data_IF_756652711231
#
_entry.id   IF_756652711231
#
_cell.length_a   1.000
_cell.length_b   1.000
_cell.length_c   1.000
_cell.angle_alpha   90.00
_cell.angle_beta   90.00
_cell.angle_gamma   90.00
#
_symmetry.space_group_name_H-M   'P 1'
#
loop_
_entity.id
_entity.type
_entity.pdbx_description
1 polymer ?
#
# COMPACT_ATOMS: atom_id res chain seq x y z
N UNK A 1 -5.04 -6.98 -15.61
CA UNK A 1 -5.18 -8.08 -16.13
C UNK A 1 -6.10 -8.87 -15.52
N UNK A 2 -7.23 -9.56 -15.73
CA UNK A 2 -8.15 -10.20 -14.82
C UNK A 2 -8.17 -11.21 -14.94
N UNK A 3 -8.29 -12.13 -13.94
CA UNK A 3 -8.13 -13.91 -14.76
C UNK A 3 -9.20 -14.21 -13.41
N UNK A 4 -9.37 -15.59 -13.90
CA UNK A 4 -10.25 -16.38 -13.73
C UNK A 4 -10.32 -18.16 -13.46
N UNK A 5 -10.67 -18.44 -11.60
CA UNK A 5 -10.72 -19.94 -11.37
C UNK A 5 -12.04 -20.43 -12.14
N UNK A 6 -11.75 -20.99 -13.33
CA UNK A 6 -12.92 -21.73 -14.19
C UNK A 6 -13.21 -23.62 -13.90
N UNK A 7 -13.53 -23.89 -14.58
CA UNK A 7 -13.89 -25.75 -14.08
C UNK A 7 -12.80 -26.54 -14.18
N UNK A 8 -12.28 -27.40 -13.90
CA UNK A 8 -10.74 -28.38 -13.83
C UNK A 8 -11.15 -28.83 -14.85
N UNK A 9 -9.66 -28.60 -15.60
CA UNK A 9 -9.88 -29.29 -17.01
C UNK A 9 -9.85 -30.43 -17.05
N UNK A 10 -10.39 -31.46 -17.77
CA UNK A 10 -10.67 -33.18 -17.58
C UNK A 10 -8.76 -33.58 -18.14
N UNK A 11 -8.27 -34.27 -16.97
CA UNK A 11 -7.26 -35.12 -16.86
C UNK A 11 -6.35 -34.29 -16.25
N UNK A 12 -6.74 -33.01 -15.74
CA UNK A 12 -5.34 -32.11 -14.35
C UNK A 12 -5.79 -32.62 -12.88
N UNK A 13 -4.91 -32.91 -12.38
CA UNK A 13 -5.23 -33.07 -10.93
C UNK A 13 -5.07 -31.76 -10.24
N UNK A 14 -6.15 -31.79 -9.18
CA UNK A 14 -6.73 -30.07 -8.43
C UNK A 14 -4.82 -29.72 -7.83
N UNK A 15 -4.01 -30.31 -7.42
CA UNK A 15 -2.65 -29.41 -7.07
C UNK A 15 -2.30 -29.34 -8.06
N UNK A 16 -2.11 -29.61 -9.30
CA UNK A 16 -1.35 -28.94 -10.80
C UNK A 16 -2.27 -27.29 -11.02
N UNK A 17 -3.61 -27.62 -10.73
CA UNK A 17 -4.55 -26.73 -11.47
C UNK A 17 -4.20 -25.22 -10.35
N UNK A 18 -4.32 -25.56 -9.65
CA UNK A 18 -3.95 -24.56 -8.04
C UNK A 18 -2.77 -24.06 -8.38
N UNK A 19 -1.64 -24.72 -8.42
CA UNK A 19 0.00 -24.58 -8.97
C UNK A 19 -0.36 -23.68 -9.49
N UNK A 20 -0.87 -24.11 -11.39
CA UNK A 20 -1.12 -22.98 -12.17
C UNK A 20 -1.61 -21.74 -12.05
N UNK A 21 -2.56 -21.76 -11.08
CA UNK A 21 -3.69 -20.41 -11.17
C UNK A 21 -2.47 -19.74 -10.21
N UNK A 22 -1.72 -19.94 -9.01
CA UNK A 22 -0.58 -18.96 -8.83
C UNK A 22 0.33 -18.50 -9.54
N UNK A 23 1.22 -19.76 -10.20
CA UNK A 23 2.39 -19.26 -11.17
C UNK A 23 1.47 -17.90 -12.21
N UNK A 24 0.63 -18.32 -13.12
CA UNK A 24 -0.31 -17.23 -13.44
C UNK A 24 -0.65 -15.87 -12.90
N UNK A 25 -1.09 -15.52 -11.84
CA UNK A 25 -1.33 -14.64 -11.43
C UNK A 25 0.21 -13.99 -11.22
N UNK A 26 1.11 -14.11 -10.77
CA UNK A 26 2.77 -13.84 -10.42
C UNK A 26 3.19 -13.32 -12.14
N UNK A 27 3.44 -14.32 -12.95
CA UNK A 27 3.97 -14.68 -14.62
C UNK A 27 3.19 -13.09 -15.48
N UNK A 28 1.73 -12.98 -15.08
CA UNK A 28 0.62 -11.82 -15.60
C UNK A 28 0.76 -10.58 -14.92
N UNK A 29 1.07 -10.47 -14.03
CA UNK A 29 0.31 -9.08 -12.89
C UNK A 29 -0.80 -9.48 -12.99
N UNK A 30 -1.49 -10.32 -12.25
CA UNK A 30 -3.04 -11.00 -12.36
C UNK A 30 -3.26 -9.72 -11.23
N UNK A 31 -4.23 -9.04 -11.84
CA UNK A 31 -5.02 -7.72 -10.85
C UNK A 31 -5.89 -7.87 -10.36
N UNK A 32 -6.81 -9.23 -10.58
CA UNK A 32 -7.94 -9.32 -9.50
C UNK A 32 -8.01 -11.19 -10.65
N UNK A 33 -8.59 -11.95 -9.12
CA UNK A 33 -8.92 -13.03 -9.56
C UNK A 33 -10.65 -12.96 -9.06
N UNK A 34 -11.46 -13.69 -10.33
CA UNK A 34 -12.88 -14.05 -9.92
C UNK A 34 -12.59 -15.50 -10.28
N UNK A 35 -14.29 -16.34 -10.40
CA UNK A 35 -14.64 -17.30 -10.34
C UNK A 35 -15.83 -17.84 -10.72
N UNK A 36 -15.71 -18.63 -12.09
CA UNK A 36 -17.35 -19.46 -12.32
C UNK A 36 -16.77 -20.94 -11.97
N UNK A 37 -18.00 -21.40 -11.83
CA UNK A 37 -17.91 -22.97 -11.61
C UNK A 37 -16.29 -23.21 -11.27
N UNK A 38 -16.04 -22.87 -10.03
CA UNK A 38 -14.57 -23.20 -9.22
C UNK A 38 -15.11 -24.58 -8.49
N UNK A 39 -13.73 -25.10 -9.08
CA UNK A 39 -14.11 -26.60 -8.48
C UNK A 39 -14.84 -27.05 -7.02
N UNK A 40 -14.53 -26.59 -6.21
CA UNK A 40 -14.53 -26.36 -4.36
C UNK A 40 -15.63 -25.33 -4.08
N UNK A 41 -16.59 -25.05 -5.26
CA UNK A 41 -17.42 -24.07 -4.61
C UNK A 41 -18.95 -24.62 -4.16
N UNK A 42 -19.21 -26.00 -4.90
CA UNK A 42 -20.43 -26.46 -4.25
C UNK A 42 -19.87 -28.05 -3.72
N UNK A 43 -18.56 -28.34 -3.06
CA UNK A 43 -18.07 -29.08 -2.03
C UNK A 43 -18.69 -29.31 -0.93
N UNK A 44 -19.16 -30.32 -1.09
CA UNK A 44 -20.16 -30.36 0.50
C UNK A 44 -18.95 -31.44 1.77
N UNK A 45 -17.19 -31.34 1.19
CA UNK A 45 -16.17 -31.44 2.18
C UNK A 45 -15.48 -30.06 2.42
N UNK A 46 -15.01 -29.99 2.95
CA UNK A 46 -13.92 -28.57 3.33
C UNK A 46 -13.15 -29.24 2.57
N UNK A 47 -12.25 -27.82 1.87
CA UNK A 47 -10.97 -28.04 1.14
C UNK A 47 -9.72 -28.74 1.42
N UNK A 48 -9.30 -29.25 1.04
CA UNK A 48 -7.90 -29.95 1.45
C UNK A 48 -6.98 -29.12 1.61
N UNK A 49 -6.46 -28.88 2.97
CA UNK A 49 -5.96 -27.88 3.65
C UNK A 49 -4.44 -27.19 2.37
N UNK A 50 -3.79 -28.22 1.69
CA UNK A 50 -2.50 -27.92 0.95
C UNK A 50 -3.34 -27.51 0.06
N UNK A 51 -4.57 -28.09 -0.33
CA UNK A 51 -4.62 -26.74 -1.90
C UNK A 51 -5.75 -25.47 -1.18
N UNK A 52 -6.31 -25.53 -0.21
CA UNK A 52 -6.24 -24.45 0.52
C UNK A 52 -5.88 -23.11 0.35
N UNK A 53 -4.22 -23.43 1.04
CA UNK A 53 -3.00 -22.75 0.82
C UNK A 53 -2.96 -22.25 -0.45
N UNK A 54 -2.46 -23.02 -1.70
CA UNK A 54 -2.34 -22.27 -2.49
C UNK A 54 -3.67 -21.40 -3.43
N UNK A 55 -4.67 -21.93 -2.61
CA UNK A 55 -5.86 -20.71 -3.44
C UNK A 55 -5.78 -19.74 -2.60
N UNK A 56 -5.66 -19.46 -1.02
CA UNK A 56 -5.26 -18.23 -0.22
C UNK A 56 -4.26 -17.69 -0.31
N UNK A 57 -3.15 -18.31 -0.98
CA UNK A 57 -1.97 -17.73 -1.51
C UNK A 57 -2.10 -16.61 -2.53
N UNK A 58 -2.82 -17.99 -3.68
CA UNK A 58 -3.40 -16.74 -5.27
C UNK A 58 -3.52 -15.86 -4.79
N UNK A 59 -5.16 -15.65 -4.22
CA UNK A 59 -5.79 -14.45 -3.71
C UNK A 59 -5.52 -13.71 -2.88
N UNK A 60 -4.49 -13.73 -2.03
CA UNK A 60 -3.46 -12.57 -1.27
C UNK A 60 -2.76 -12.02 -2.13
N UNK A 61 -2.12 -12.79 -3.24
CA UNK A 61 -0.86 -11.88 -4.14
C UNK A 61 -1.60 -11.82 -5.46
N UNK A 62 -2.80 -12.01 -5.47
CA UNK A 62 -3.42 -11.27 -6.88
C UNK A 62 -3.98 -9.42 -6.53
N UNK A 63 -3.63 -8.96 -7.52
CA UNK A 63 -3.60 -7.37 -7.60
C UNK A 63 -2.10 -6.50 -6.65
N UNK A 64 -2.43 -5.73 -6.16
CA UNK A 64 -1.65 -4.84 -5.67
C UNK A 64 -1.54 -4.55 -4.23
N UNK A 65 -0.73 -4.75 -3.43
CA UNK A 65 -0.74 -4.94 -1.51
C UNK A 65 0.68 -3.59 -1.59
N UNK A 66 0.11 -2.48 -1.46
CA UNK A 66 0.88 -1.10 -0.42
C UNK A 66 1.18 -1.53 0.61
N UNK A 67 2.44 -1.28 1.11
CA UNK A 67 2.68 -1.03 2.47
C UNK A 67 4.04 0.55 2.27
N UNK A 68 3.71 1.47 3.46
CA UNK A 68 4.41 2.47 3.58
C UNK A 68 5.10 2.21 5.20
N UNK A 69 6.42 2.57 5.23
CA UNK A 69 6.98 2.83 6.52
C UNK A 69 8.14 3.77 6.41
N UNK A 70 8.46 4.45 7.74
CA UNK A 70 10.08 5.19 7.82
C UNK A 70 10.88 4.36 7.73
N UNK A 71 12.14 4.51 7.64
CA UNK A 71 13.51 3.87 7.74
C UNK A 71 13.89 4.39 8.90
N UNK A 72 14.03 3.50 9.92
CA UNK A 72 14.48 3.77 10.90
C UNK A 72 15.76 4.68 11.25
N UNK A 73 15.30 5.20 12.34
CA UNK A 73 16.74 6.83 12.55
C UNK A 73 16.69 6.99 10.98
N UNK A 74 16.30 7.32 10.43
CA UNK A 74 16.11 8.41 9.20
C UNK A 74 15.70 9.57 9.74
N UNK A 75 15.06 10.20 10.53
CA UNK A 75 14.67 11.54 10.85
C UNK A 75 15.51 12.34 11.33
N UNK A 76 15.67 13.65 10.25
CA UNK A 76 17.01 14.36 10.61
C UNK A 76 16.08 15.75 10.88
N UNK A 77 16.36 16.92 11.18
CA UNK A 77 16.23 17.81 11.26
C UNK A 77 17.28 18.66 10.75
N UNK A 78 16.85 20.10 9.79
CA UNK A 78 17.71 21.18 9.21
C UNK A 78 18.45 21.85 10.48
N UNK A 79 19.61 22.35 10.47
CA UNK A 79 20.40 22.80 11.40
C UNK A 79 19.59 24.22 11.93
N UNK A 80 18.51 24.77 11.33
CA UNK A 80 17.97 25.72 12.06
C UNK A 80 16.70 25.24 12.33
N UNK A 81 16.51 24.53 12.32
CA UNK A 81 14.96 23.65 12.99
C UNK A 81 13.95 23.24 12.42
N UNK A 82 14.06 23.92 11.04
CA UNK A 82 12.91 24.49 10.35
C UNK A 82 12.31 23.63 9.12
N UNK A 83 13.23 22.54 9.11
CA UNK A 83 13.04 21.45 8.00
C UNK A 83 13.35 19.81 8.77
N UNK A 84 12.11 19.09 9.05
CA UNK A 84 12.08 17.69 8.94
C UNK A 84 12.77 16.79 8.10
N UNK A 85 13.32 15.53 7.84
CA UNK A 85 13.31 14.82 6.72
C UNK A 85 13.20 13.64 7.10
N UNK A 86 12.09 12.94 6.38
CA UNK A 86 11.93 11.37 7.04
C UNK A 86 12.56 10.87 5.95
N UNK A 87 13.25 9.89 5.73
CA UNK A 87 13.07 8.33 4.37
C UNK A 87 12.35 7.25 4.60
N UNK A 88 11.02 7.43 3.68
CA UNK A 88 9.92 6.26 3.71
C UNK A 88 10.36 5.72 2.61
N UNK A 89 10.09 4.22 2.77
CA UNK A 89 9.88 3.15 1.63
C UNK A 89 8.66 2.61 1.34
N UNK A 90 8.40 2.85 0.28
CA UNK A 90 6.43 2.14 -0.21
C UNK A 90 7.55 0.90 -0.93
N UNK A 91 6.48 0.08 -0.48
CA UNK A 91 6.87 -1.76 -0.99
C UNK A 91 5.40 -2.01 -1.64
N UNK A 92 5.26 -2.33 -2.68
CA UNK A 92 4.38 -3.40 -3.06
C UNK A 92 4.28 -4.72 -2.93
N UNK A 93 3.56 -5.63 -2.68
CA UNK A 93 3.70 -7.12 -1.99
C UNK A 93 2.61 -8.03 -3.11
N UNK A 94 2.02 -7.21 -3.92
CA UNK A 94 1.00 -7.87 -4.65
C UNK A 94 1.82 -8.21 -5.85
N UNK A 95 1.21 -8.65 -6.94
CA UNK A 95 1.85 -9.64 -8.38
C UNK A 95 1.50 -8.09 -9.51
N UNK A 96 0.82 -7.33 -9.16
CA UNK A 96 0.23 -6.51 -9.95
C UNK A 96 0.13 -5.22 -9.25
N UNK A 97 0.61 -4.03 -10.30
CA UNK A 97 0.16 -2.46 -9.82
C UNK A 97 -1.07 -2.31 -10.09
N UNK A 98 -1.80 -0.80 -8.84
CA UNK A 98 -2.26 -0.13 -8.75
C UNK A 98 -2.60 0.40 -10.73
N UNK A 99 -4.12 0.15 -10.71
CA UNK A 99 -4.94 0.40 -12.48
C UNK A 99 -5.67 1.82 -12.14
N UNK A 100 -6.37 1.44 -10.97
CA UNK A 100 -7.21 3.16 -11.07
C UNK A 100 -6.02 4.14 -10.26
N UNK A 101 -7.15 5.37 -10.32
CA UNK A 101 -6.12 6.72 -9.90
C UNK A 101 -6.39 7.00 -8.46
N UNK A 102 -5.28 5.76 -7.78
CA UNK A 102 -4.63 6.15 -6.45
C UNK A 102 -3.28 7.29 -6.16
N UNK A 103 -3.75 8.44 -5.20
CA UNK A 103 -2.70 9.32 -4.91
C UNK A 103 -2.24 9.29 -3.77
N UNK A 104 -0.58 8.29 -3.53
CA UNK A 104 -1.02 8.36 -2.38
C UNK A 104 -0.08 9.94 -1.23
N UNK A 105 -0.13 10.10 -0.81
CA UNK A 105 0.43 11.41 0.25
C UNK A 105 0.76 11.58 1.55
N UNK A 106 0.67 12.61 2.60
CA UNK A 106 0.93 12.51 4.20
C UNK A 106 0.18 13.55 4.50
N UNK A 107 0.20 13.69 5.65
CA UNK A 107 -0.78 14.03 6.71
C UNK A 107 0.23 14.57 8.06
N UNK A 108 0.35 16.11 8.58
CA UNK A 108 1.07 15.95 9.72
C UNK A 108 -0.16 16.03 10.35
N UNK A 109 -0.36 15.45 11.47
CA UNK A 109 -1.03 15.73 12.44
C UNK A 109 -0.96 16.14 13.78
N UNK A 110 -1.32 17.08 14.57
CA UNK A 110 -0.78 17.55 15.93
C UNK A 110 -1.86 16.22 17.22
N UNK A 111 -1.37 16.58 18.29
CA UNK A 111 -1.71 15.70 19.02
C UNK A 111 -3.09 15.80 19.49
N UNK A 112 -3.82 16.60 18.61
CA UNK A 112 -5.60 17.00 18.78
C UNK A 112 -5.86 15.58 17.65
N UNK A 113 -5.01 15.53 16.86
CA UNK A 113 -5.75 14.79 15.75
C UNK A 113 -5.83 15.97 14.67
N UNK A 114 -5.78 16.70 14.71
CA UNK A 114 -5.92 17.98 13.71
C UNK A 114 -5.17 17.78 12.30
N UNK A 115 -5.50 17.82 11.60
CA UNK A 115 -4.44 17.90 10.19
C UNK A 115 -4.13 18.93 10.30
N UNK A 116 -2.54 19.57 10.46
CA UNK A 116 -1.86 21.25 10.68
C UNK A 116 -1.50 21.30 8.74
N UNK A 117 -0.63 19.96 8.06
CA UNK A 117 -0.62 20.32 6.71
C UNK A 117 -0.48 18.85 5.88
N UNK A 118 -0.37 18.94 4.63
CA UNK A 118 -1.08 17.98 3.78
C UNK A 118 0.53 18.08 2.72
N UNK A 119 0.84 17.44 2.45
CA UNK A 119 2.46 16.81 1.53
C UNK A 119 1.89 15.83 0.52
N UNK A 120 2.56 15.97 -0.55
CA UNK A 120 2.09 14.78 -1.37
C UNK A 120 3.31 14.10 -1.72
N UNK A 121 3.15 12.78 -1.90
CA UNK A 121 4.20 11.60 -1.58
C UNK A 121 4.63 11.91 -3.52
N UNK A 122 5.91 11.62 -3.47
CA UNK A 122 6.66 11.28 -5.02
C UNK A 122 6.25 9.65 -5.81
N UNK A 123 6.38 9.23 -4.71
CA UNK A 123 6.46 7.85 -5.10
C UNK A 123 5.36 7.35 -6.00
N UNK A 124 5.51 6.95 -7.46
CA UNK A 124 4.73 6.12 -8.30
C UNK A 124 4.44 5.04 -8.08
N UNK A 125 3.50 4.97 -7.61
CA UNK A 125 2.91 3.13 -6.94
C UNK A 125 2.70 2.53 -8.19
N UNK A 126 2.26 3.17 -9.33
CA UNK A 126 2.49 1.94 -10.62
C UNK A 126 3.82 1.53 -11.15
N UNK A 127 4.44 2.65 -10.95
CA UNK A 127 5.95 1.30 -10.83
C UNK A 127 6.37 0.65 -10.22
N UNK A 128 5.92 0.38 -9.07
CA UNK A 128 6.41 -0.87 -8.33
C UNK A 128 5.58 -1.77 -8.66
N UNK A 129 5.88 -2.37 -9.37
CA UNK A 129 5.52 -3.76 -9.89
C UNK A 129 6.69 -4.84 -10.02
N UNK A 130 7.10 -6.14 -9.70
CA UNK A 130 8.12 -6.43 -9.51
C UNK A 130 8.30 -7.17 -11.57
N UNK A 131 9.39 -6.90 -11.66
CA UNK A 131 9.95 -7.11 -12.93
C UNK A 131 9.62 -8.88 -12.88
N UNK A 132 8.82 -8.97 -14.36
CA UNK A 132 8.82 -10.62 -14.59
C UNK A 132 10.13 -11.24 -15.17
N UNK A 133 10.39 -12.51 -15.37
CA UNK A 133 10.46 -13.17 -13.99
C UNK A 133 11.43 -13.49 -13.38
N UNK A 134 11.81 -13.71 -12.35
CA UNK A 134 12.57 -13.94 -11.31
C UNK A 134 12.30 -15.40 -11.07
N UNK A 135 11.95 -16.39 -11.96
CA UNK A 135 11.79 -17.96 -11.47
C UNK A 135 10.20 -18.05 -11.77
N UNK A 136 10.35 -18.73 -12.72
CA UNK A 136 9.16 -19.81 -12.73
C UNK A 136 8.28 -20.69 -12.45
N UNK A 137 9.45 -20.91 -11.30
CA UNK A 137 9.00 -21.72 -9.96
C UNK A 137 8.19 -21.08 -8.51
N UNK A 138 8.61 -19.34 -8.90
CA UNK A 138 8.05 -18.28 -7.71
C UNK A 138 7.15 -18.77 -7.10
N UNK A 139 6.70 -18.92 -6.31
CA UNK A 139 5.49 -19.28 -5.66
C UNK A 139 5.03 -17.70 -4.60
N UNK A 140 5.71 -17.07 -4.63
CA UNK A 140 5.33 -15.43 -3.58
C UNK A 140 5.86 -14.39 -4.79
N UNK A 141 5.14 -13.32 -4.82
CA UNK A 141 5.75 -11.97 -5.68
C UNK A 141 6.97 -11.60 -4.65
N UNK A 142 7.82 -11.05 -5.98
CA UNK A 142 9.00 -10.46 -5.23
C UNK A 142 8.32 -8.93 -5.03
N UNK A 143 8.73 -8.52 -4.03
CA UNK A 143 8.12 -7.10 -3.43
C UNK A 143 8.96 -6.06 -4.51
N UNK A 144 8.39 -5.10 -4.81
CA UNK A 144 8.80 -4.24 -4.99
C UNK A 144 8.38 -2.51 -4.02
N UNK A 145 9.87 -2.15 -4.51
CA UNK A 145 9.60 -0.88 -3.44
C UNK A 145 10.50 0.23 -4.14
N UNK A 146 10.18 1.54 -3.61
CA UNK A 146 10.91 2.60 -3.94
C UNK A 146 11.04 3.56 -2.91
N UNK A 147 11.73 4.17 -2.59
CA UNK A 147 12.17 4.89 -1.25
C UNK A 147 12.13 6.68 -1.58
N UNK A 148 11.60 7.14 -0.88
CA UNK A 148 11.43 8.63 -0.93
C UNK A 148 11.43 9.46 0.27
N UNK A 149 12.14 10.45 0.10
CA UNK A 149 12.66 11.66 1.64
C UNK A 149 11.34 12.58 1.36
N UNK A 150 10.19 12.28 2.60
CA UNK A 150 9.78 13.62 3.01
C UNK A 150 10.17 14.69 3.54
N UNK A 151 9.91 15.73 3.35
CA UNK A 151 10.50 17.13 3.93
C UNK A 151 8.86 17.47 4.23
N UNK A 152 9.20 18.28 5.63
CA UNK A 152 7.87 18.87 6.39
C UNK A 152 8.40 19.62 6.86
N UNK A 153 8.04 20.64 6.46
CA UNK A 153 8.15 22.40 7.14
C UNK A 153 7.55 22.56 8.53
N UNK A 154 8.32 23.45 9.52
CA UNK A 154 7.92 23.38 11.03
C UNK A 154 8.30 25.03 11.12
N UNK A 155 8.29 25.74 10.38
CA UNK A 155 8.80 27.06 10.97
C UNK A 155 7.78 27.96 11.70
N UNK A 156 6.39 27.43 11.25
CA UNK A 156 5.11 28.19 11.77
C UNK A 156 4.70 27.73 12.36
N UNK A 157 4.83 25.96 12.85
CA UNK A 157 4.41 25.09 13.45
C UNK A 157 4.53 25.45 15.37
N UNK A 158 3.81 25.25 16.24
CA UNK A 158 3.84 25.52 17.80
C UNK A 158 4.75 24.30 17.96
N UNK A 159 5.60 24.54 19.24
CA UNK A 159 6.02 23.39 19.79
C UNK A 159 5.33 22.25 20.46
N UNK A 160 5.63 21.05 19.98
CA UNK A 160 4.45 19.92 20.24
C UNK A 160 5.48 18.45 20.13
N UNK A 161 4.13 17.34 19.96
CA UNK A 161 3.65 16.17 19.34
C UNK A 161 3.06 15.98 18.37
N UNK A 162 4.21 15.57 16.88
CA UNK A 162 2.90 15.51 15.70
C UNK A 162 3.20 13.99 15.33
N UNK A 163 2.63 13.74 14.45
CA UNK A 163 2.34 12.45 13.96
C UNK A 163 2.16 12.73 12.55
N UNK A 164 3.09 12.40 11.49
CA UNK A 164 3.27 11.95 10.48
C UNK A 164 2.60 10.87 9.62
N UNK A 165 1.10 11.18 8.90
CA UNK A 165 0.04 9.93 8.98
C UNK A 165 0.25 9.62 7.37
N UNK A 166 0.65 8.25 6.23
CA UNK A 166 0.44 8.40 5.06
C UNK A 166 -1.30 7.79 4.77
N UNK A 167 -1.61 8.36 3.39
CA UNK A 167 -2.85 8.01 3.08
C UNK A 167 -2.42 7.66 1.53
N UNK A 168 -3.54 6.66 1.19
CA UNK A 168 -3.67 6.71 -0.34
C UNK A 168 -4.90 7.11 -0.84
N UNK A 169 -5.08 8.10 -1.81
CA UNK A 169 -6.87 8.74 -1.48
C UNK A 169 -7.13 8.51 -3.21
N UNK A 170 -8.19 7.48 -3.38
CA UNK A 170 -8.96 7.35 -4.67
C UNK A 170 -9.36 8.45 -5.08
N UNK A 171 -8.71 8.99 -6.69
CA UNK A 171 -9.26 10.15 -6.90
C UNK A 171 -9.78 10.01 -9.07
N UNK A 172 -10.07 8.87 -9.40
CA UNK A 172 -10.88 8.29 -10.31
C UNK A 172 -12.29 8.55 -10.75
N UNK A 173 -12.34 10.17 -10.68
CA UNK A 173 -13.87 10.41 -11.42
C UNK A 173 -13.80 10.98 -12.53
N UNK A 174 -15.04 9.79 -13.44
CA UNK A 174 -15.52 10.19 -14.84
C UNK A 174 -15.90 11.35 -15.20
N UNK A 175 -15.43 12.06 -16.08
CA UNK A 175 -16.23 13.29 -17.05
C UNK A 175 -17.85 12.93 -17.20
N UNK A 176 -18.68 13.98 -16.52
CA UNK A 176 -19.68 14.02 -16.89
C UNK A 176 -20.65 12.53 -16.54
N UNK A 177 -20.15 11.73 -15.04
CA UNK A 177 -20.95 11.53 -14.32
C UNK A 177 -22.17 11.33 -13.55
N UNK A 178 -23.54 10.70 -14.10
CA UNK A 178 -24.70 11.22 -13.37
C UNK A 178 -24.57 10.63 -11.95
N UNK A 179 -23.47 10.42 -11.81
CA UNK A 179 -23.39 9.64 -10.01
C UNK A 179 -22.16 10.27 -9.16
N UNK A 180 -21.58 10.45 -8.34
CA UNK A 180 -20.69 10.24 -7.70
C UNK A 180 -20.05 9.61 -6.96
N UNK A 181 -19.29 8.67 -7.58
CA UNK A 181 -18.42 7.98 -6.57
C UNK A 181 -17.49 7.82 -5.62
N UNK A 182 -17.06 7.77 -4.39
CA UNK A 182 -16.31 7.54 -3.28
C UNK A 182 -15.99 6.49 -2.95
N UNK A 183 -14.68 6.32 -3.19
CA UNK A 183 -13.81 5.38 -2.26
C UNK A 183 -13.26 5.66 -0.79
N UNK A 184 -13.37 5.14 0.19
CA UNK A 184 -12.27 5.31 1.55
C UNK A 184 -11.07 5.30 0.66
N UNK A 185 -9.65 5.92 1.61
CA UNK A 185 -8.48 5.53 1.33
C UNK A 185 -8.21 4.23 1.41
N UNK A 186 -7.27 4.00 0.42
CA UNK A 186 -6.56 1.93 0.47
C UNK A 186 -6.58 1.86 1.99
N UNK A 187 -6.97 0.91 1.69
CA UNK A 187 -6.43 -0.42 2.81
C UNK A 187 -4.75 -0.79 2.52
N UNK A 188 -3.75 0.10 3.04
CA UNK A 188 -2.33 -0.34 3.15
C UNK A 188 -1.96 -1.85 4.00
N UNK A 189 -1.01 -2.71 3.18
CA UNK A 189 -0.63 -4.00 4.26
C UNK A 189 0.24 -3.63 5.15
N UNK A 190 -0.55 -3.22 6.31
CA UNK A 190 0.28 -3.16 7.65
C UNK A 190 -0.58 -2.75 9.13
N UNK A 191 -0.33 -2.70 10.04
CA UNK A 191 -0.99 -2.31 10.94
C UNK A 191 -0.92 -0.78 11.41
N UNK A 192 -2.04 -0.66 12.22
CA UNK A 192 -1.97 0.85 12.73
C UNK A 192 -2.93 1.94 11.60
N UNK A 193 -3.81 1.47 10.49
CA UNK A 193 -4.61 2.12 9.90
C UNK A 193 -5.83 2.81 11.64
N UNK A 194 -5.87 4.48 11.08
CA UNK A 194 -7.16 5.00 11.93
C UNK A 194 -8.39 4.96 11.44
N UNK A 195 -9.51 5.77 12.11
CA UNK A 195 -10.60 6.24 11.65
C UNK A 195 -10.67 6.90 10.41
N UNK A 196 -9.85 7.48 9.85
CA UNK A 196 -9.98 8.06 8.50
C UNK A 196 -8.94 7.67 7.40
N UNK A 197 -8.38 6.33 7.71
CA UNK A 197 -8.17 5.69 7.08
C UNK A 197 -6.57 5.74 6.89
N UNK A 198 -5.86 6.64 7.59
CA UNK A 198 -4.35 6.83 7.64
C UNK A 198 -3.52 6.06 8.34
N UNK A 199 -2.40 5.80 8.11
CA UNK A 199 -1.10 5.18 8.86
C UNK A 199 0.12 6.26 9.61
N UNK A 200 0.47 5.98 10.65
CA UNK A 200 1.15 6.65 11.26
C UNK A 200 2.52 5.76 10.46
N UNK A 201 3.14 6.90 10.13
CA UNK A 201 4.56 6.41 9.43
C UNK A 201 6.03 7.19 10.55
N UNK A 202 5.54 8.25 10.97
CA UNK A 202 6.49 8.80 12.07
C UNK A 202 6.16 9.76 12.82
N UNK A 203 6.60 10.02 13.51
CA UNK A 203 6.71 10.61 14.83
C UNK A 203 7.47 12.23 14.93
N UNK A 204 7.35 13.46 14.93
CA UNK A 204 7.89 14.29 14.97
C UNK A 204 7.72 15.44 15.97
N UNK A 205 8.93 16.30 16.61
CA UNK A 205 8.69 16.75 18.12
C UNK A 205 9.71 18.00 18.01
N UNK A 206 8.75 19.14 17.95
CA UNK A 206 8.95 20.53 17.83
C UNK A 206 9.54 20.58 19.31
N UNK A 207 10.93 21.03 19.58
CA UNK A 207 11.41 21.78 20.98
C UNK A 207 10.79 23.19 21.35
N UNK A 208 10.79 23.07 22.14
CA UNK A 208 10.68 24.78 22.64
C UNK A 208 11.53 26.08 22.14
N UNK A 209 12.40 25.31 22.36
CA UNK A 209 13.83 26.18 21.67
C UNK A 209 13.82 26.99 20.60
N UNK A 210 13.32 26.34 19.84
CA UNK A 210 13.28 26.37 18.37
C UNK A 210 12.88 28.30 18.10
N UNK A 211 11.77 28.01 19.12
CA UNK A 211 10.75 29.25 18.94
C UNK A 211 11.41 30.42 19.24
N UNK A 212 12.21 30.61 20.42
CA UNK A 212 12.96 31.25 21.33
C UNK A 212 14.02 31.99 20.27
N UNK A 213 14.20 31.61 19.79
CA UNK A 213 15.43 32.47 18.46
C UNK A 213 14.66 33.48 17.52
N UNK A 214 13.41 33.31 17.20
CA UNK A 214 12.95 33.75 16.28
C UNK A 214 12.08 35.11 16.85
N UNK A 215 11.63 35.56 18.26
CA UNK A 215 10.97 36.09 19.20
C UNK A 215 12.15 36.85 19.69
N UNK A 216 13.61 36.93 19.83
CA UNK A 216 14.38 37.97 20.44
C UNK A 216 15.25 38.53 19.46
N UNK A 217 14.94 38.43 18.58
CA UNK A 217 15.83 40.00 17.36
C UNK A 217 14.84 40.88 17.03
#
# INVERSE_FOLDING_TARGET
MITEWCQLPSGTTRQAYYEKGLRDIMRYHVSMTSSINFPDDDATSPMDPKLYVLWAQANATAGYRYSVEAKPGSQGLSKDGKVATISVVWTNYGSAAATEKWVPGYRLVDFTGQTVRTLPASVNLKSLVPEAPGDRTAQQPIPASASETVRVELADLPAGHYTLRASVDWQQHKPNGAHVVNYPPMQLARDGRDDSGFYPVATLDIPRDVQTATNGA
#
